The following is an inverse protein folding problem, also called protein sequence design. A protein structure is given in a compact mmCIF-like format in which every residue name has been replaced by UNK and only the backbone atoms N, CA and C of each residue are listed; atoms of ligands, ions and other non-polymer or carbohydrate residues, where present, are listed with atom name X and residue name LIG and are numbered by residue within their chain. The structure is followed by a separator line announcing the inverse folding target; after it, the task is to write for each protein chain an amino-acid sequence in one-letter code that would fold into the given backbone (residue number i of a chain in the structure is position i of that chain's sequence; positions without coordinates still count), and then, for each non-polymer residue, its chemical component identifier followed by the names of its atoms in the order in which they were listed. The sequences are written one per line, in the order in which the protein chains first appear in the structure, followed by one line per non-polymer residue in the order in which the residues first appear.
data_IF_510409494459
#
_entry.id   IF_510409494459
#
_cell.length_a   1.000
_cell.length_b   1.000
_cell.length_c   1.000
_cell.angle_alpha   90.00
_cell.angle_beta   90.00
_cell.angle_gamma   90.00
#
_symmetry.space_group_name_H-M   'P 1'
#
loop_
_entity.id
_entity.type
_entity.pdbx_description
1 polymer ?
#
# COMPACT_ATOMS: atom_id res chain seq x y z
N UNK A 1 -20.47 1.47 -73.16
CA UNK A 1 -21.81 1.50 -72.27
C UNK A 1 -21.98 0.01 -72.78
N UNK A 2 -22.05 -0.65 -72.32
CA UNK A 2 -22.18 -1.58 -71.17
C UNK A 2 -21.56 -1.82 -69.92
N UNK A 3 -21.75 -1.87 -68.33
CA UNK A 3 -21.20 -2.55 -67.43
C UNK A 3 -21.44 -3.26 -67.04
N UNK A 4 -22.04 -4.77 -67.01
CA UNK A 4 -22.28 -5.72 -66.23
C UNK A 4 -21.52 -5.44 -65.27
N UNK A 5 -22.51 -4.91 -63.64
CA UNK A 5 -22.10 -4.93 -62.51
C UNK A 5 -23.01 -5.83 -62.01
N UNK A 6 -22.46 -7.45 -62.03
CA UNK A 6 -23.17 -8.43 -61.01
C UNK A 6 -22.09 -8.01 -59.81
N UNK A 7 -22.48 -7.25 -58.61
CA UNK A 7 -22.49 -7.23 -57.02
C UNK A 7 -22.67 -8.32 -56.62
N UNK A 8 -21.11 -9.07 -56.35
CA UNK A 8 -21.02 -9.90 -55.35
C UNK A 8 -21.63 -9.67 -54.03
N UNK A 9 -22.69 -10.62 -53.33
CA UNK A 9 -23.64 -10.82 -52.26
C UNK A 9 -22.64 -10.05 -51.17
N UNK A 10 -22.66 -8.62 -50.56
CA UNK A 10 -22.75 -8.97 -49.27
C UNK A 10 -21.83 -9.86 -48.64
N UNK A 11 -20.44 -9.42 -48.30
CA UNK A 11 -19.67 -10.17 -46.73
C UNK A 11 -20.51 -9.66 -45.51
N UNK A 12 -21.59 -9.99 -44.94
CA UNK A 12 -21.80 -9.64 -43.74
C UNK A 12 -21.15 -10.34 -43.30
N UNK A 13 -19.68 -10.13 -42.73
CA UNK A 13 -18.93 -10.89 -41.42
C UNK A 13 -19.60 -11.45 -40.25
N UNK A 14 -19.98 -12.68 -40.41
CA UNK A 14 -21.17 -13.07 -39.21
C UNK A 14 -19.89 -13.36 -38.07
N UNK A 15 -18.47 -13.32 -37.83
CA UNK A 15 -18.15 -14.05 -37.44
C UNK A 15 -17.62 -13.55 -36.11
N UNK A 16 -18.32 -12.51 -35.53
CA UNK A 16 -17.85 -12.01 -33.80
C UNK A 16 -19.52 -11.54 -33.53
N UNK A 17 -20.50 -12.62 -32.81
CA UNK A 17 -21.16 -12.11 -32.14
C UNK A 17 -20.56 -11.55 -30.48
N UNK A 18 -20.46 -10.39 -30.36
CA UNK A 18 -20.26 -10.28 -28.91
C UNK A 18 -20.71 -10.34 -28.20
N UNK A 19 -20.24 -10.84 -26.76
CA UNK A 19 -21.25 -11.36 -25.84
C UNK A 19 -21.12 -10.79 -24.88
N UNK A 20 -21.49 -9.32 -24.92
CA UNK A 20 -21.76 -8.47 -23.42
C UNK A 20 -22.38 -8.59 -22.43
N UNK A 21 -21.69 -8.99 -21.04
CA UNK A 21 -22.20 -9.06 -20.06
C UNK A 21 -21.86 -7.95 -19.05
N UNK A 22 -23.14 -8.25 -18.31
CA UNK A 22 -22.55 -7.30 -17.01
C UNK A 22 -21.93 -8.62 -15.37
N UNK A 23 -20.79 -8.18 -14.98
CA UNK A 23 -20.14 -8.97 -14.05
C UNK A 23 -20.16 -7.95 -12.74
N UNK A 24 -20.11 -8.71 -11.44
CA UNK A 24 -19.92 -7.74 -10.61
C UNK A 24 -18.86 -7.72 -9.80
N UNK A 25 -18.06 -6.48 -9.94
CA UNK A 25 -16.65 -6.79 -9.25
C UNK A 25 -16.98 -6.23 -7.44
N UNK A 26 -16.40 -6.44 -6.66
CA UNK A 26 -15.95 -5.91 -5.32
C UNK A 26 -14.29 -5.84 -5.21
N UNK A 27 -14.90 -4.68 -3.90
CA UNK A 27 -13.31 -4.44 -3.66
C UNK A 27 -13.70 -4.61 -2.02
N UNK A 28 -13.16 -5.84 -1.40
CA UNK A 28 -13.41 -6.43 0.03
C UNK A 28 -12.93 -5.13 0.98
N UNK A 29 -11.90 -4.37 0.71
CA UNK A 29 -11.47 -3.68 2.18
C UNK A 29 -12.04 -2.17 1.92
N UNK A 30 -12.72 -1.51 1.03
CA UNK A 30 -13.54 -0.73 1.08
C UNK A 30 -15.05 -0.97 0.95
N UNK A 31 -15.43 -1.88 0.98
CA UNK A 31 -16.46 -2.75 1.06
C UNK A 31 -17.60 -2.10 -0.30
N UNK A 32 -17.06 -1.76 -1.51
CA UNK A 32 -17.05 -1.17 -2.53
C UNK A 32 -17.96 -2.37 -3.68
N UNK A 33 -18.95 -2.78 -4.63
CA UNK A 33 -19.31 -3.78 -5.24
C UNK A 33 -20.05 -2.93 -6.07
N UNK A 34 -19.65 -3.01 -7.67
CA UNK A 34 -20.09 -2.85 -8.68
C UNK A 34 -19.73 -3.33 -10.07
N UNK A 35 -20.62 -2.85 -10.84
CA UNK A 35 -20.71 -3.15 -12.26
C UNK A 35 -19.94 -3.25 -13.03
N UNK A 36 -19.39 -4.05 -13.89
CA UNK A 36 -18.60 -3.73 -15.46
C UNK A 36 -18.92 -4.62 -16.55
N UNK A 37 -19.26 -4.06 -17.65
CA UNK A 37 -19.70 -4.71 -18.65
C UNK A 37 -18.59 -4.81 -19.77
N UNK A 38 -18.58 -6.15 -20.44
CA UNK A 38 -17.23 -6.63 -20.70
C UNK A 38 -17.69 -7.76 -22.14
N UNK A 39 -16.86 -7.68 -22.89
CA UNK A 39 -17.05 -8.65 -23.72
C UNK A 39 -16.48 -9.96 -23.96
N UNK A 40 -17.19 -11.06 -23.11
CA UNK A 40 -17.09 -12.19 -22.24
C UNK A 40 -16.18 -13.17 -23.30
N UNK A 41 -16.38 -13.29 -24.53
CA UNK A 41 -15.89 -14.13 -25.42
C UNK A 41 -14.72 -13.77 -26.29
N UNK A 42 -14.59 -12.14 -26.07
CA UNK A 42 -13.49 -11.96 -26.85
C UNK A 42 -12.47 -11.10 -26.10
N UNK A 43 -12.80 -10.46 -24.96
CA UNK A 43 -11.67 -10.31 -23.77
C UNK A 43 -10.84 -10.84 -23.37
N UNK A 44 -9.61 -10.36 -22.72
CA UNK A 44 -8.78 -11.22 -21.71
C UNK A 44 -8.91 -10.37 -20.14
N UNK A 45 -8.32 -11.09 -19.12
CA UNK A 45 -8.32 -10.45 -17.80
C UNK A 45 -7.58 -9.23 -18.07
N UNK A 46 -6.80 -9.24 -18.77
CA UNK A 46 -6.02 -7.38 -18.65
C UNK A 46 -7.33 -6.79 -19.37
N UNK A 47 -7.93 -6.91 -20.59
CA UNK A 47 -9.56 -6.13 -20.10
C UNK A 47 -10.13 -5.73 -19.74
N UNK A 48 -10.37 -6.86 -18.41
CA UNK A 48 -11.02 -6.50 -17.22
C UNK A 48 -10.50 -5.87 -16.65
N UNK A 49 -8.93 -5.76 -16.33
CA UNK A 49 -8.55 -5.05 -15.20
C UNK A 49 -8.54 -3.46 -15.83
N UNK A 50 -8.85 -3.05 -17.11
CA UNK A 50 -8.62 -1.68 -17.35
C UNK A 50 -10.39 -1.50 -17.39
N UNK A 51 -11.19 -2.35 -17.62
CA UNK A 51 -12.37 -1.57 -17.51
C UNK A 51 -13.11 -1.51 -16.05
N UNK A 52 -12.29 -2.23 -15.32
CA UNK A 52 -12.56 -1.99 -13.75
C UNK A 52 -11.67 -0.66 -13.25
N UNK A 53 -10.54 0.04 -13.84
CA UNK A 53 -9.88 1.04 -13.89
C UNK A 53 -10.99 2.20 -14.53
N UNK A 54 -11.67 2.12 -15.56
CA UNK A 54 -12.46 2.82 -16.11
C UNK A 54 -13.60 3.20 -15.57
N UNK A 55 -14.01 2.19 -14.30
CA UNK A 55 -15.56 2.26 -13.81
C UNK A 55 -14.90 2.92 -12.32
N UNK A 56 -13.54 3.00 -11.97
CA UNK A 56 -13.01 3.41 -10.55
C UNK A 56 -12.01 4.27 -10.49
N UNK A 57 -11.86 5.72 -11.52
CA UNK A 57 -10.57 5.78 -11.52
C UNK A 57 -10.66 6.90 -10.79
N UNK A 58 -11.14 7.41 -9.77
CA UNK A 58 -10.67 7.83 -8.95
C UNK A 58 -10.59 6.80 -7.77
N UNK A 59 -10.75 5.71 -7.40
CA UNK A 59 -10.63 4.55 -6.41
C UNK A 59 -9.09 3.47 -6.55
N UNK A 60 -9.19 3.70 -8.16
CA UNK A 60 -8.08 3.22 -8.74
C UNK A 60 -6.99 3.91 -9.39
N UNK A 61 -5.87 4.63 -8.81
CA UNK A 61 -5.06 5.97 -9.18
C UNK A 61 -4.11 5.54 -10.01
N UNK A 62 -3.42 3.99 -9.94
CA UNK A 62 -2.68 3.08 -10.36
C UNK A 62 -2.82 2.82 -11.93
N UNK A 63 -1.90 1.99 -12.72
CA UNK A 63 -2.18 0.78 -13.59
C UNK A 63 -2.59 0.06 -13.78
N UNK A 64 -3.76 -0.23 -14.99
CA UNK A 64 -4.58 -1.34 -14.37
C UNK A 64 -3.70 -3.09 -14.19
N UNK A 65 -2.63 -2.73 -14.74
CA UNK A 65 -1.75 -4.35 -14.59
C UNK A 65 -1.70 -4.41 -13.30
N UNK A 66 -1.52 -3.54 -12.45
CA UNK A 66 -1.37 -3.67 -10.98
C UNK A 66 -2.56 -4.38 -10.23
N UNK A 67 -3.54 -4.70 -10.91
CA UNK A 67 -4.77 -4.85 -10.03
C UNK A 67 -4.53 -6.50 -9.98
N UNK A 68 -4.74 -7.13 -8.60
CA UNK A 68 -5.26 -8.24 -8.66
C UNK A 68 -6.49 -8.85 -8.20
N UNK A 69 -6.62 -9.59 -9.47
CA UNK A 69 -8.01 -9.91 -9.49
C UNK A 69 -8.64 -11.39 -8.89
N UNK A 70 -9.19 -12.12 -8.29
CA UNK A 70 -9.87 -13.58 -7.81
C UNK A 70 -11.11 -13.26 -8.73
N UNK A 71 -11.41 -14.86 -8.95
CA UNK A 71 -13.03 -15.01 -8.65
C UNK A 71 -14.11 -15.22 -7.40
N UNK A 72 -14.77 -14.32 -7.69
CA UNK A 72 -15.67 -14.51 -6.10
C UNK A 72 -16.33 -16.06 -6.29
N UNK A 73 -15.52 -17.11 -6.42
CA UNK A 73 -16.70 -18.27 -6.08
C UNK A 73 -15.92 -19.41 -5.30
N UNK A 74 -16.60 -19.87 -4.60
CA UNK A 74 -16.72 -20.81 -3.54
C UNK A 74 -17.37 -22.22 -3.59
N UNK A 75 -16.64 -23.21 -3.24
CA UNK A 75 -17.26 -24.33 -3.86
C UNK A 75 -18.26 -24.30 -5.13
N UNK A 76 -17.82 -23.98 -6.19
CA UNK A 76 -18.68 -24.09 -7.21
C UNK A 76 -19.77 -22.89 -7.33
N UNK A 77 -20.12 -21.86 -6.61
CA UNK A 77 -20.77 -21.04 -6.83
C UNK A 77 -20.36 -19.60 -6.52
N UNK A 78 -20.89 -18.91 -6.87
CA UNK A 78 -20.59 -17.44 -7.02
C UNK A 78 -20.74 -17.03 -6.02
N UNK A 79 -20.10 -16.00 -5.13
CA UNK A 79 -20.65 -15.36 -3.61
C UNK A 79 -21.87 -13.99 -3.85
N UNK A 80 -23.21 -14.10 -3.33
CA UNK A 80 -24.42 -13.71 -3.69
C UNK A 80 -24.34 -12.69 -2.51
N UNK A 81 -24.89 -11.57 -3.20
CA UNK A 81 -24.89 -10.41 -2.25
C UNK A 81 -25.71 -10.69 -0.66
N UNK A 82 -26.44 -11.81 -0.71
CA UNK A 82 -27.65 -11.86 0.49
C UNK A 82 -26.28 -12.56 1.44
N UNK A 83 -25.15 -13.44 0.80
CA UNK A 83 -24.37 -14.34 2.09
C UNK A 83 -23.72 -13.25 2.59
N UNK A 84 -23.69 -13.33 4.26
CA UNK A 84 -23.24 -12.90 5.59
C UNK A 84 -22.02 -12.23 5.18
N UNK A 85 -21.05 -12.96 4.19
CA UNK A 85 -19.85 -12.83 4.12
C UNK A 85 -19.71 -11.30 2.98
N UNK A 86 -20.79 -11.29 1.93
CA UNK A 86 -20.50 -10.33 0.98
C UNK A 86 -21.35 -9.05 1.74
N UNK A 87 -22.35 -9.67 2.77
CA UNK A 87 -22.73 -8.30 3.90
C UNK A 87 -21.64 -7.31 4.26
N UNK A 88 -20.88 -8.44 5.21
CA UNK A 88 -19.54 -8.21 5.96
C UNK A 88 -18.75 -7.48 4.96
N UNK A 89 -18.24 -7.36 3.68
CA UNK A 89 -17.69 -7.27 2.59
C UNK A 89 -17.86 -5.64 2.88
N UNK A 90 -19.34 -5.62 2.58
CA UNK A 90 -20.06 -3.99 2.48
C UNK A 90 -19.83 -3.11 3.86
N UNK A 91 -19.40 -3.61 4.63
CA UNK A 91 -18.85 -2.59 5.63
C UNK A 91 -16.99 -2.44 6.10
N UNK A 92 -16.31 -3.33 4.87
CA UNK A 92 -15.09 -3.25 4.90
C UNK A 92 -14.38 -4.75 5.69
N UNK A 93 -15.57 -5.18 6.11
CA UNK A 93 -15.20 -6.94 6.97
C UNK A 93 -14.83 -7.69 6.15
N UNK A 94 -13.22 -8.35 5.99
CA UNK A 94 -13.09 -9.86 4.79
C UNK A 94 -12.92 -10.71 6.25
N UNK A 95 -13.93 -11.50 5.82
CA UNK A 95 -13.64 -12.80 6.54
C UNK A 95 -12.97 -14.06 6.03
N UNK A 96 -12.60 -15.08 7.03
CA UNK A 96 -12.24 -15.98 6.52
C UNK A 96 -12.52 -16.78 4.67
N UNK A 97 -13.72 -16.66 4.53
CA UNK A 97 -14.53 -17.52 3.28
C UNK A 97 -13.69 -16.52 1.98
N UNK A 98 -13.70 -15.43 2.36
CA UNK A 98 -13.56 -13.91 1.46
C UNK A 98 -12.01 -14.31 1.43
N UNK A 99 -11.14 -13.93 2.26
CA UNK A 99 -9.74 -14.58 2.56
C UNK A 99 -9.42 -15.07 2.14
N UNK A 100 -9.78 -16.48 1.65
CA UNK A 100 -9.20 -17.86 1.59
C UNK A 100 -9.01 -18.19 -0.18
N UNK A 101 -10.34 -16.94 -1.03
CA UNK A 101 -9.87 -16.61 -2.24
C UNK A 101 -9.40 -15.54 -2.68
N UNK A 102 -8.50 -14.89 -2.38
CA UNK A 102 -7.79 -13.76 -2.31
C UNK A 102 -6.42 -14.49 -2.55
N UNK A 103 -6.13 -16.14 -2.37
CA UNK A 103 -4.79 -16.19 -1.78
C UNK A 103 -4.26 -16.50 -3.58
N UNK A 104 -2.46 -16.16 -3.26
CA UNK A 104 -1.44 -15.90 -4.20
C UNK A 104 -2.14 -16.71 -5.61
N UNK A 105 -2.22 -17.82 -5.12
CA UNK A 105 -2.63 -19.38 -6.07
C UNK A 105 -3.34 -19.43 -6.99
N UNK A 106 -4.67 -18.56 -6.59
CA UNK A 106 -5.77 -18.38 -7.46
C UNK A 106 -5.84 -16.75 -8.06
N UNK A 107 -4.89 -16.40 -8.07
CA UNK A 107 -4.85 -15.04 -8.91
C UNK A 107 -4.80 -15.15 -10.08
N UNK A 108 -5.75 -14.44 -11.13
CA UNK A 108 -6.48 -14.49 -12.30
C UNK A 108 -5.15 -14.49 -13.26
N UNK A 109 -4.75 -14.85 -14.54
CA UNK A 109 -3.62 -14.75 -15.24
C UNK A 109 -3.97 -13.39 -16.40
N UNK A 110 -3.31 -12.80 -16.32
CA UNK A 110 -3.37 -11.24 -17.56
C UNK A 110 -4.01 -11.87 -18.30
N UNK A 111 -3.14 -12.70 -19.46
CA UNK A 111 -3.11 -13.63 -21.18
C UNK A 111 -4.44 -14.04 -20.97
N UNK A 112 -4.94 -14.96 -20.06
CA UNK A 112 -6.29 -16.01 -20.59
C UNK A 112 -7.22 -15.30 -20.75
N UNK A 113 -8.17 -15.65 -21.61
CA UNK A 113 -9.13 -15.32 -21.83
C UNK A 113 -10.29 -15.36 -20.64
N UNK A 114 -11.57 -14.66 -20.64
CA UNK A 114 -12.42 -14.29 -19.43
C UNK A 114 -13.04 -15.85 -19.80
N UNK A 115 -13.63 -16.29 -21.23
CA UNK A 115 -14.52 -17.17 -21.54
C UNK A 115 -14.03 -18.84 -21.34
N UNK A 116 -12.70 -18.68 -20.63
CA UNK A 116 -11.72 -20.27 -20.04
C UNK A 116 -12.73 -20.87 -19.01
N UNK A 117 -12.62 -21.84 -19.22
CA UNK A 117 -13.41 -22.82 -18.36
C UNK A 117 -13.02 -22.75 -16.75
N UNK A 118 -12.11 -22.61 -16.39
CA UNK A 118 -11.18 -22.37 -15.07
C UNK A 118 -11.79 -21.31 -14.64
N UNK A 119 -12.32 -20.23 -15.42
CA UNK A 119 -12.89 -19.02 -15.02
C UNK A 119 -14.23 -19.11 -15.08
N UNK A 120 -14.87 -18.09 -16.45
CA UNK A 120 -16.64 -17.61 -16.23
C UNK A 120 -16.70 -18.72 -17.17
N UNK A 121 -16.03 -19.37 -18.01
CA UNK A 121 -16.58 -20.21 -19.47
C UNK A 121 -17.46 -20.06 -20.09
N UNK A 122 -17.43 -20.22 -21.44
CA UNK A 122 -18.19 -19.99 -23.17
C UNK A 122 -19.59 -19.77 -22.57
N UNK A 123 -20.05 -20.47 -21.64
CA UNK A 123 -21.39 -20.68 -21.44
C UNK A 123 -22.12 -19.75 -19.83
N UNK A 124 -21.29 -18.56 -19.54
CA UNK A 124 -21.72 -17.49 -18.70
C UNK A 124 -22.56 -17.24 -18.31
N UNK A 125 -23.77 -17.08 -17.64
CA UNK A 125 -24.64 -16.36 -17.28
C UNK A 125 -24.80 -15.70 -15.94
N UNK A 126 -24.00 -14.17 -16.08
CA UNK A 126 -24.36 -14.01 -14.45
C UNK A 126 -25.91 -13.36 -14.16
N UNK A 127 -26.07 -14.13 -12.77
CA UNK A 127 -27.25 -14.24 -12.56
C UNK A 127 -27.48 -12.60 -11.26
N UNK A 128 -28.20 -12.06 -11.24
CA UNK A 128 -28.87 -11.22 -10.80
C UNK A 128 -28.07 -11.33 -8.69
N UNK A 129 -27.36 -9.84 -8.29
CA UNK A 129 -26.72 -10.66 -6.69
C UNK A 129 -25.47 -11.31 -6.96
N UNK A 130 -25.32 -11.83 -7.56
CA UNK A 130 -24.05 -12.19 -7.41
C UNK A 130 -22.64 -11.44 -7.99
N UNK A 131 -21.53 -11.85 -7.07
CA UNK A 131 -20.44 -10.95 -7.21
C UNK A 131 -19.27 -11.84 -7.58
N UNK A 132 -18.71 -11.29 -8.87
CA UNK A 132 -17.98 -12.75 -9.49
C UNK A 132 -16.89 -12.10 -9.43
N UNK A 133 -16.22 -11.17 -9.30
CA UNK A 133 -14.88 -10.75 -8.50
C UNK A 133 -14.33 -10.30 -7.78
N UNK A 134 -13.60 -10.45 -6.91
CA UNK A 134 -12.69 -10.23 -5.78
C UNK A 134 -11.63 -9.09 -6.27
N UNK A 135 -11.36 -7.82 -6.43
CA UNK A 135 -10.68 -7.12 -6.88
C UNK A 135 -9.26 -6.95 -4.92
N UNK A 136 -7.54 -7.42 -5.16
CA UNK A 136 -6.99 -7.04 -4.31
C UNK A 136 -6.17 -5.84 -5.09
N UNK A 137 -6.46 -4.70 -4.16
CA UNK A 137 -5.65 -3.28 -4.20
C UNK A 137 -4.31 -3.76 -3.87
N UNK A 138 -2.65 -3.94 -4.78
CA UNK A 138 -2.09 -3.58 -3.72
C UNK A 138 -1.45 -2.35 -3.11
N UNK A 139 -1.29 -3.35 -1.46
CA UNK A 139 -0.80 -2.10 -0.25
C UNK A 139 -0.18 -0.58 -0.83
N UNK A 140 0.67 -1.03 -1.79
CA UNK A 140 1.43 0.22 -2.05
C UNK A 140 0.71 1.52 -2.79
N UNK A 141 -0.21 1.32 -3.43
CA UNK A 141 -1.59 2.04 -4.20
C UNK A 141 -2.21 3.10 -3.09
N UNK A 142 -1.34 4.14 -3.03
CA UNK A 142 -2.25 5.33 -2.00
C UNK A 142 -3.52 5.43 -2.51
N UNK A 143 -3.99 5.42 -1.51
CA UNK A 143 -6.15 5.84 -1.59
C UNK A 143 -6.37 6.81 -1.17
N UNK A 144 -6.89 8.13 -1.65
CA UNK A 144 -7.97 8.81 -0.96
C UNK A 144 -8.95 8.17 -0.48
N UNK A 145 -8.95 7.78 0.72
CA UNK A 145 -10.04 7.16 1.40
C UNK A 145 -9.71 6.15 2.65
N UNK A 146 -8.66 5.47 2.98
CA UNK A 146 -8.52 4.88 3.85
C UNK A 146 -7.72 5.87 4.82
N UNK A 147 -8.39 5.36 5.85
CA UNK A 147 -7.87 6.26 6.75
C UNK A 147 -6.85 5.28 7.43
N UNK A 148 -5.54 5.39 7.41
CA UNK A 148 -4.20 4.88 7.66
C UNK A 148 -4.11 5.33 8.91
N UNK A 149 -4.24 6.23 8.69
CA UNK A 149 -3.67 7.69 9.47
C UNK A 149 -3.39 6.81 10.90
N UNK A 150 -2.11 6.99 11.19
CA UNK A 150 -1.88 6.59 12.52
C UNK A 150 -1.09 8.33 12.99
N UNK A 151 -1.47 7.92 14.67
CA UNK A 151 -1.14 9.14 15.36
C UNK A 151 0.69 8.48 15.97
N UNK A 152 1.77 9.37 15.32
CA UNK A 152 2.63 9.26 15.85
C UNK A 152 3.52 10.17 16.76
N UNK A 153 3.39 10.08 18.25
CA UNK A 153 3.85 10.41 19.13
C UNK A 153 5.59 10.65 19.39
N UNK A 154 6.05 12.01 18.94
CA UNK A 154 7.61 11.94 19.05
C UNK A 154 8.13 13.20 19.86
N UNK A 155 9.09 13.12 20.02
CA UNK A 155 10.01 13.99 21.26
C UNK A 155 11.57 13.79 20.85
N UNK A 156 11.76 15.45 20.84
CA UNK A 156 13.19 15.82 20.86
C UNK A 156 14.33 15.44 22.12
N UNK A 157 14.38 14.91 22.66
CA UNK A 157 15.31 15.12 23.60
C UNK A 157 16.31 16.14 23.88
N UNK A 158 16.17 16.40 25.03
CA UNK A 158 17.13 18.50 24.90
C UNK A 158 16.45 19.66 24.68
N UNK A 159 15.67 19.12 24.03
CA UNK A 159 14.05 20.08 23.45
C UNK A 159 13.93 19.97 24.60
N UNK A 160 13.30 19.70 25.30
CA UNK A 160 11.82 19.44 26.03
C UNK A 160 10.27 19.48 25.18
N UNK A 161 10.60 19.32 23.99
CA UNK A 161 9.54 19.09 23.15
C UNK A 161 8.73 17.54 22.83
N UNK A 162 7.32 17.64 23.55
CA UNK A 162 6.79 16.61 22.66
C UNK A 162 5.77 16.26 21.90
N UNK A 163 5.47 16.66 21.01
CA UNK A 163 4.68 16.43 19.89
C UNK A 163 4.11 15.56 19.17
N UNK A 164 2.79 15.44 18.83
CA UNK A 164 1.74 14.28 17.70
C UNK A 164 2.07 14.58 15.90
N UNK A 165 2.32 13.69 15.44
CA UNK A 165 2.28 13.57 13.93
C UNK A 165 1.49 12.62 13.41
N UNK A 166 0.42 13.31 12.54
CA UNK A 166 -0.93 12.53 11.45
C UNK A 166 0.42 11.96 10.32
N UNK A 167 0.33 10.71 10.28
CA UNK A 167 1.06 10.19 9.36
C UNK A 167 0.39 8.82 8.59
N UNK A 168 0.18 8.13 7.54
CA UNK A 168 0.04 6.99 7.14
C UNK A 168 0.82 5.98 7.37
N UNK A 169 0.14 5.31 7.64
CA UNK A 169 1.24 3.97 7.95
C UNK A 169 1.93 3.04 7.39
N UNK A 170 1.61 3.26 5.81
CA UNK A 170 2.45 2.93 4.84
C UNK A 170 3.27 3.58 3.67
N UNK A 171 3.46 4.40 4.63
CA UNK A 171 4.56 5.88 4.18
C UNK A 171 6.26 5.45 4.90
N UNK A 172 6.87 5.78 4.48
CA UNK A 172 8.09 5.69 4.55
C UNK A 172 8.65 6.71 6.14
N UNK A 173 9.66 6.28 6.46
CA UNK A 173 10.14 6.79 7.43
C UNK A 173 10.54 8.20 6.78
N UNK A 174 11.38 8.33 5.47
CA UNK A 174 11.40 9.55 5.25
C UNK A 174 10.36 10.59 5.00
N UNK A 175 9.25 10.11 5.01
CA UNK A 175 7.91 10.99 4.95
C UNK A 175 7.62 11.26 6.05
N UNK A 176 7.91 10.54 7.25
CA UNK A 176 7.85 10.48 8.56
C UNK A 176 8.89 11.74 9.26
N UNK A 177 10.22 12.02 8.78
CA UNK A 177 11.46 13.26 8.70
C UNK A 177 10.53 14.35 8.05
N UNK A 178 9.68 14.29 7.12
CA UNK A 178 9.37 15.70 6.43
C UNK A 178 7.93 16.18 7.18
N UNK A 179 6.99 15.34 7.58
CA UNK A 179 6.17 15.40 9.13
C UNK A 179 6.32 16.18 10.04
N UNK A 180 7.69 15.38 10.81
CA UNK A 180 8.27 15.99 12.03
C UNK A 180 8.96 17.48 11.72
N UNK A 181 9.63 17.76 10.80
CA UNK A 181 9.94 18.74 10.36
C UNK A 181 9.15 20.23 10.15
N UNK A 182 7.71 19.85 9.33
CA UNK A 182 6.59 20.62 9.15
C UNK A 182 5.79 20.53 10.30
N UNK A 183 6.07 19.98 11.30
CA UNK A 183 5.12 19.84 13.07
C UNK A 183 6.29 21.04 13.59
N UNK A 184 7.26 21.00 13.16
CA UNK A 184 8.19 21.75 14.02
C UNK A 184 8.97 22.17 13.80
N UNK A 185 8.86 23.47 12.56
CA UNK A 185 9.93 24.25 11.07
C UNK A 185 11.20 24.80 12.46
N UNK A 186 10.28 25.69 13.44
CA UNK A 186 11.55 26.72 14.40
C UNK A 186 12.11 25.73 15.34
N UNK A 187 11.69 24.52 15.85
CA UNK A 187 12.39 24.06 16.40
C UNK A 187 13.78 23.07 15.83
N UNK A 188 13.12 22.63 14.65
CA UNK A 188 14.29 21.74 13.77
C UNK A 188 14.92 22.53 12.91
N UNK A 189 16.23 22.91 12.74
CA UNK A 189 16.96 23.68 12.04
C UNK A 189 17.05 23.20 10.29
N UNK A 190 17.60 22.02 10.47
CA UNK A 190 18.13 21.25 9.15
C UNK A 190 16.76 21.00 8.47
N UNK A 191 17.84 20.57 7.22
CA UNK A 191 16.95 19.79 6.87
C UNK A 191 16.51 18.00 6.89
N UNK A 192 14.91 17.75 6.55
CA UNK A 192 14.48 16.53 7.31
C UNK A 192 15.12 15.20 6.34
N UNK A 193 16.09 15.34 5.80
CA UNK A 193 16.83 14.26 5.75
C UNK A 193 18.28 14.27 6.77
N UNK A 194 18.72 15.14 7.19
CA UNK A 194 19.49 15.05 8.21
C UNK A 194 19.08 14.80 9.52
N UNK A 195 17.68 14.38 9.77
CA UNK A 195 17.08 13.83 10.98
C UNK A 195 17.52 12.25 11.50
N UNK A 196 18.08 12.20 12.65
CA UNK A 196 18.16 10.89 13.00
C UNK A 196 16.71 10.44 14.01
N UNK A 197 16.14 9.76 13.53
CA UNK A 197 14.95 8.75 13.95
C UNK A 197 15.33 7.65 14.68
N UNK A 198 14.36 7.49 16.42
CA UNK A 198 15.07 6.15 16.87
C UNK A 198 13.45 5.94 17.52
N UNK A 199 13.42 4.69 17.67
CA UNK A 199 12.18 3.68 18.17
C UNK A 199 12.26 4.05 19.63
N UNK A 200 11.55 4.88 20.50
CA UNK A 200 11.63 4.98 21.66
C UNK A 200 10.67 3.74 22.48
N UNK A 201 11.47 2.53 21.96
CA UNK A 201 10.46 1.02 22.74
C UNK A 201 12.07 0.53 23.00
N UNK A 202 11.71 0.09 24.30
CA UNK A 202 12.96 -0.71 25.03
C UNK A 202 12.05 -2.29 25.81
N UNK A 203 13.18 -3.13 26.29
CA UNK A 203 12.63 -4.34 26.46
C UNK A 203 11.37 -4.60 26.99
N UNK A 204 10.73 -3.29 27.59
CA UNK A 204 9.47 -3.53 28.63
C UNK A 204 8.32 -2.93 27.95
N UNK A 205 8.56 -1.91 26.82
CA UNK A 205 7.60 -1.42 25.28
C UNK A 205 7.69 0.11 25.37
N UNK A 206 7.01 0.33 24.53
CA UNK A 206 7.46 1.64 24.39
C UNK A 206 7.06 3.12 25.74
N UNK A 207 8.12 4.01 25.51
CA UNK A 207 8.38 5.36 26.44
C UNK A 207 6.73 5.76 27.06
N UNK A 208 6.40 5.72 27.88
CA UNK A 208 5.40 6.22 28.88
C UNK A 208 5.49 7.79 29.03
N UNK A 209 4.77 8.53 28.59
CA UNK A 209 4.82 9.96 29.26
C UNK A 209 4.49 10.12 30.67
N UNK A 210 4.24 9.10 31.30
CA UNK A 210 3.90 9.28 32.64
C UNK A 210 5.13 9.08 33.51
N UNK A 211 6.53 7.90 32.79
CA UNK A 211 7.70 7.60 33.26
C UNK A 211 8.52 8.79 33.40
N UNK A 212 9.20 8.61 34.82
CA UNK A 212 9.92 9.68 35.58
C UNK A 212 11.21 9.68 34.01
N UNK A 213 11.49 8.88 33.38
CA UNK A 213 12.33 8.97 31.79
C UNK A 213 11.33 10.17 31.10
N UNK A 214 10.08 10.51 30.92
CA UNK A 214 9.87 11.17 30.44
C UNK A 214 9.90 12.60 30.81
N UNK A 215 9.30 12.65 32.13
CA UNK A 215 9.41 13.95 32.95
C UNK A 215 10.88 14.54 32.96
N UNK A 216 12.03 13.51 32.54
CA UNK A 216 13.39 14.25 32.58
C UNK A 216 13.55 14.99 31.08
N UNK A 217 12.73 14.05 30.08
CA UNK A 217 12.74 14.69 28.60
C UNK A 217 11.80 16.12 28.68
N UNK A 218 11.26 16.29 29.12
CA UNK A 218 10.76 17.55 29.27
C UNK A 218 11.64 18.53 30.22
N UNK A 219 12.32 18.43 30.99
CA UNK A 219 13.22 19.31 32.07
C UNK A 219 14.31 19.37 31.34
N UNK A 220 14.56 18.86 29.71
CA UNK A 220 15.80 18.30 28.83
C UNK A 220 16.57 17.76 29.57
N UNK A 221 16.49 17.23 30.41
CA UNK A 221 17.52 16.32 30.87
C UNK A 221 17.65 14.73 30.56
N UNK A 222 18.61 14.26 29.45
CA UNK A 222 18.61 13.28 28.55
C UNK A 222 19.59 12.30 29.88
N UNK A 223 18.34 11.23 30.45
CA UNK A 223 18.79 10.16 31.08
C UNK A 223 19.67 9.00 30.56
N UNK A 224 20.37 8.53 31.17
CA UNK A 224 21.03 7.27 30.34
C UNK A 224 20.44 6.29 29.53
N UNK A 225 19.27 5.98 30.22
CA UNK A 225 17.99 4.78 29.22
C UNK A 225 17.38 5.15 28.23
N UNK A 226 17.32 6.90 27.94
CA UNK A 226 17.14 7.31 26.93
C UNK A 226 18.42 7.80 25.86
N UNK A 227 19.66 7.91 26.08
CA UNK A 227 20.68 7.58 25.58
C UNK A 227 20.84 6.74 25.12
N UNK A 228 20.69 5.29 25.87
CA UNK A 228 20.89 3.81 25.47
C UNK A 228 19.76 3.60 23.85
N UNK A 229 18.89 3.93 23.72
CA UNK A 229 17.90 4.10 22.43
C UNK A 229 18.05 4.59 21.97
N UNK A 230 19.48 5.64 21.71
CA UNK A 230 20.20 7.10 20.87
C UNK A 230 20.82 6.10 20.36
N UNK A 231 21.30 4.92 20.14
CA UNK A 231 22.31 4.36 19.31
C UNK A 231 22.47 4.38 17.70
N UNK A 232 23.53 4.42 17.13
CA UNK A 232 23.19 4.13 15.79
C UNK A 232 22.27 3.06 15.23
N UNK A 233 22.89 2.17 15.89
CA UNK A 233 22.68 0.89 15.54
C UNK A 233 20.89 0.70 15.53
N UNK A 234 20.14 1.57 16.37
CA UNK A 234 18.78 1.34 16.28
C UNK A 234 18.21 2.96 15.04
N UNK A 235 18.72 3.01 14.25
CA UNK A 235 18.66 4.41 13.45
C UNK A 235 17.93 3.88 12.75
N UNK A 236 16.53 4.53 12.49
CA UNK A 236 15.62 4.24 11.17
C UNK A 236 15.51 4.56 10.33
N UNK A 237 15.99 4.04 8.99
CA UNK A 237 16.67 4.28 7.71
C UNK A 237 15.14 4.82 6.87
N UNK A 238 15.41 5.96 6.13
CA UNK A 238 14.72 6.69 5.21
C UNK A 238 13.74 5.73 4.69
N UNK A 239 14.15 4.31 3.89
CA UNK A 239 13.67 3.63 2.91
C UNK A 239 12.91 2.74 3.36
N UNK A 240 12.47 2.69 4.72
CA UNK A 240 11.76 1.83 5.67
C UNK A 240 10.19 1.77 5.60
N UNK A 241 9.28 1.17 5.67
CA UNK A 241 8.01 1.67 5.40
C UNK A 241 8.05 1.67 7.11
N UNK A 242 6.56 2.25 7.76
CA UNK A 242 6.15 2.41 8.88
C UNK A 242 5.30 1.47 9.40
N UNK A 243 4.82 0.62 8.40
CA UNK A 243 3.66 -0.86 9.07
C UNK A 243 4.93 -1.83 9.15
N UNK A 244 5.81 -1.55 8.68
CA UNK A 244 7.23 -2.61 8.74
C UNK A 244 7.43 -2.94 10.23
N UNK A 245 7.73 -5.23 10.22
CA UNK A 245 8.10 -5.33 11.78
C UNK A 245 9.10 -4.36 12.38
N UNK A 246 9.69 -4.24 11.54
CA UNK A 246 11.30 -3.91 12.09
C UNK A 246 11.41 -1.72 12.75
N UNK A 247 10.01 -1.54 11.86
CA UNK A 247 9.60 0.36 12.91
C UNK A 247 8.64 -0.13 13.44
N UNK A 248 6.98 -0.10 13.12
CA UNK A 248 6.49 0.37 14.43
C UNK A 248 5.67 -1.79 13.71
N UNK A 249 5.43 -2.04 13.37
CA UNK A 249 4.52 -3.32 12.79
C UNK A 249 3.52 -3.22 12.05
N UNK A 250 2.55 -4.17 11.70
CA UNK A 250 2.02 -4.47 11.03
C UNK A 250 0.29 -3.91 11.30
N UNK A 251 0.47 -4.12 12.96
CA UNK A 251 -0.62 -4.02 13.67
C UNK A 251 -0.38 -2.74 14.54
N UNK A 252 0.42 -1.69 14.50
CA UNK A 252 0.64 -0.62 15.00
C UNK A 252 -0.61 0.14 15.33
N UNK A 253 -0.71 0.10 17.09
CA UNK A 253 -2.11 0.78 17.56
C UNK A 253 -1.40 1.39 18.42
N UNK A 254 -0.96 3.03 17.82
CA UNK A 254 0.11 3.36 18.94
C UNK A 254 -1.18 4.01 20.06
N UNK A 255 -0.79 3.86 20.96
CA UNK A 255 -1.69 4.03 22.76
C UNK A 255 -1.30 5.67 22.93
N UNK A 256 -1.98 6.80 23.39
CA UNK A 256 -2.24 8.11 22.99
C UNK A 256 -1.52 8.28 24.19
N UNK A 257 -0.65 8.03 25.15
CA UNK A 257 0.28 8.21 25.89
C UNK A 257 1.25 7.75 26.01
N UNK A 258 1.98 7.42 24.84
CA UNK A 258 2.98 6.80 24.84
C UNK A 258 4.22 7.58 23.64
N UNK A 259 5.46 7.47 23.73
CA UNK A 259 6.27 8.51 23.08
C UNK A 259 6.74 7.04 22.15
N UNK A 260 7.13 7.12 20.54
CA UNK A 260 6.81 6.11 19.98
C UNK A 260 8.62 6.44 18.94
N UNK A 261 8.74 7.91 19.19
CA UNK A 261 9.90 8.53 18.06
C UNK A 261 11.08 9.01 18.82
N UNK A 262 11.99 9.33 18.91
CA UNK A 262 12.98 10.42 19.44
C UNK A 262 13.51 10.57 17.99
N UNK A 263 13.80 11.90 18.01
CA UNK A 263 14.26 12.98 16.78
C UNK A 263 15.54 13.51 17.42
N UNK A 264 17.07 13.39 16.85
CA UNK A 264 18.23 13.46 17.21
C UNK A 264 18.04 14.55 15.45
N UNK A 265 18.53 16.03 15.86
CA UNK A 265 19.21 16.88 14.52
C UNK A 265 20.70 16.22 14.38
N UNK A 266 21.22 16.12 13.61
CA UNK A 266 22.55 15.81 13.00
C UNK A 266 23.45 17.29 13.85
N UNK A 267 24.32 16.97 14.39
CA UNK A 267 25.54 17.70 14.75
C UNK A 267 26.35 18.40 13.35
N UNK A 268 26.54 19.39 13.47
CA UNK A 268 26.94 20.44 12.47
C UNK A 268 27.12 19.55 10.96
N UNK A 269 26.21 19.93 10.27
CA UNK A 269 26.43 19.03 8.85
C UNK A 269 27.53 19.71 8.03
N UNK A 270 28.46 20.87 8.24
CA UNK A 270 30.42 20.99 8.20
C UNK A 270 31.06 19.82 7.75
N UNK A 271 30.32 18.73 9.20
CA UNK A 271 31.20 17.25 9.43
C UNK A 271 31.17 16.31 8.33
N UNK A 272 30.07 16.05 8.32
CA UNK A 272 28.73 15.34 7.43
C UNK A 272 29.52 15.61 6.29
N UNK A 273 30.03 16.32 5.65
CA UNK A 273 30.61 16.43 4.20
C UNK A 273 31.38 15.53 4.25
N UNK A 274 32.46 15.30 4.93
CA UNK A 274 33.66 14.73 4.96
C UNK A 274 33.46 13.13 5.23
N UNK A 275 32.35 12.96 5.42
CA UNK A 275 31.94 11.18 5.11
C UNK A 275 31.43 10.66 4.10
N UNK A 276 30.29 11.68 3.09
CA UNK A 276 30.41 11.45 1.49
C UNK A 276 31.36 11.26 0.98
N UNK A 277 32.79 12.16 1.32
CA UNK A 277 33.61 11.70 0.53
C UNK A 277 34.89 11.40 0.94
N UNK A 278 34.55 10.34 1.85
CA UNK A 278 35.50 8.88 2.31
C UNK A 278 35.08 7.91 1.63
N UNK A 279 33.65 7.86 1.59
CA UNK A 279 32.79 6.81 0.90
C UNK A 279 32.96 6.55 -0.70
N UNK A 280 33.01 7.73 -1.66
CA UNK A 280 33.40 8.15 -2.53
C UNK A 280 35.06 7.95 -3.09
N UNK A 281 35.74 7.75 -1.95
CA UNK A 281 37.33 6.93 -2.25
C UNK A 281 37.55 5.30 -2.13
N UNK A 282 36.43 4.77 -1.67
CA UNK A 282 36.69 3.42 -1.57
C UNK A 282 36.15 2.51 -2.89
N UNK A 283 35.80 3.25 -3.60
CA UNK A 283 35.01 2.78 -5.23
C UNK A 283 36.16 2.59 -6.18
N UNK A 284 37.18 3.30 -6.03
CA UNK A 284 38.09 3.33 -7.61
C UNK A 284 39.66 2.80 -6.80
N UNK A 285 39.68 1.69 -7.04
CA UNK A 285 41.07 0.88 -6.08
C UNK A 285 41.16 0.00 -5.90
N UNK A 286 40.61 -0.83 -6.81
CA UNK A 286 40.84 -2.25 -7.75
C UNK A 286 41.33 -2.38 -9.13
N UNK A 287 42.22 -1.64 -9.15
CA UNK A 287 43.42 -1.55 -10.42
C UNK A 287 44.07 -3.06 -10.03
N UNK A 288 43.70 -4.49 -10.76
CA UNK A 288 44.24 -5.49 -10.89
C UNK A 288 45.46 -6.00 -11.59
N UNK A 289 46.70 -5.50 -10.97
CA UNK A 289 47.92 -5.60 -11.75
C UNK A 289 48.01 -7.78 -11.79
N UNK A 290 48.10 -7.61 -13.21
CA UNK A 290 48.36 -9.47 -13.53
C UNK A 290 49.83 -9.65 -14.10
N UNK A 291 50.52 -10.41 -13.43
CA UNK A 291 51.92 -10.70 -13.88
C UNK A 291 51.20 -11.71 -14.85
#
# INVERSE_FOLDING_TARGET
MDLSTVLPASVVDLSKRSNIVTIFCAIPELGSVFPVNIDIAHSFIGDLKRKIKEAKPHTICFDADMLRLYLAKSDGMWLNSNDDDVRALKRGEVRERVGNLMLERLLLVENEKLNHDAYFGNQFEPTTRDVHVLIDIPEDCNFPGRNNTITISCAIPGAGSVFRVHIDNRQRVGDLKNKIKEAKPNLIRYDADLLKLYLAKNRGGWLSLRDDNTSALLRREVRDGVKDLMKDDLLLFCDLKLNHNTVFGKRFSPVDRDIHVLVKEAEDPTIVRHYKSKFSCWLLGFTILAN
#
